data_IF_931547977618
#
_entry.id   IF_931547977618
#
_cell.length_a   1.000
_cell.length_b   1.000
_cell.length_c   1.000
_cell.angle_alpha   90.00
_cell.angle_beta   90.00
_cell.angle_gamma   90.00
#
_symmetry.space_group_name_H-M   'P 1'
#
loop_
_entity.id
_entity.type
_entity.pdbx_description
1 polymer ?
#
# COMPACT_ATOMS: atom_id res chain seq x y z
N UNK A 1 32.60 6.26 1.62
CA UNK A 1 31.39 6.79 2.27
C UNK A 1 30.30 6.52 2.44
N UNK A 2 29.50 5.75 1.01
CA UNK A 2 28.09 5.43 0.49
C UNK A 2 28.21 3.86 1.35
N UNK A 3 28.60 3.07 1.87
CA UNK A 3 29.04 2.21 2.25
C UNK A 3 28.43 1.89 3.81
N UNK A 4 29.38 2.64 4.72
CA UNK A 4 29.08 2.93 6.03
C UNK A 4 27.95 3.87 6.16
N UNK A 5 27.09 4.49 5.31
CA UNK A 5 25.94 5.00 5.50
C UNK A 5 25.01 4.09 5.34
N UNK A 6 24.77 3.20 4.62
CA UNK A 6 24.39 2.17 4.45
C UNK A 6 24.49 1.10 4.96
N UNK A 7 24.77 0.45 5.58
CA UNK A 7 25.26 -0.41 7.10
C UNK A 7 24.64 0.09 8.48
N UNK A 8 24.72 1.85 8.15
CA UNK A 8 24.25 1.96 9.47
C UNK A 8 22.49 1.94 9.63
N UNK A 9 22.32 2.45 8.12
CA UNK A 9 20.69 2.52 8.11
C UNK A 9 20.02 1.12 7.89
N UNK A 10 20.76 -0.28 7.89
CA UNK A 10 20.35 -1.31 7.82
C UNK A 10 20.34 -1.90 9.09
N UNK A 11 21.74 -1.18 9.70
CA UNK A 11 21.78 -1.71 11.09
C UNK A 11 20.40 -1.27 12.30
N UNK A 12 19.41 0.42 11.78
CA UNK A 12 18.95 0.78 12.16
C UNK A 12 17.41 0.53 11.51
N UNK A 13 17.39 -0.06 10.91
CA UNK A 13 16.19 -0.64 10.51
C UNK A 13 16.03 -1.74 11.03
N UNK A 14 17.10 -2.85 11.09
CA UNK A 14 17.14 -3.93 11.97
C UNK A 14 16.50 -3.98 13.36
N UNK A 15 17.33 -3.17 13.78
CA UNK A 15 16.59 -2.55 15.51
C UNK A 15 15.21 -2.33 15.35
N UNK A 16 14.58 -1.46 14.58
CA UNK A 16 13.49 -1.24 14.50
C UNK A 16 12.58 -1.79 14.21
N UNK A 17 12.46 -2.64 13.02
CA UNK A 17 11.77 -4.37 13.20
C UNK A 17 12.20 -5.36 14.36
N UNK A 18 12.91 -5.19 15.17
CA UNK A 18 12.80 -5.99 16.56
C UNK A 18 12.09 -5.42 17.34
N UNK A 19 11.42 -4.34 17.32
CA UNK A 19 10.50 -3.51 18.24
C UNK A 19 11.69 -2.28 18.75
N UNK A 20 12.73 -2.63 19.38
CA UNK A 20 13.83 -1.51 19.42
C UNK A 20 14.54 -0.58 19.21
N UNK A 21 13.25 0.63 19.13
CA UNK A 21 13.93 1.86 18.00
C UNK A 21 15.27 2.27 18.48
N UNK A 22 16.12 2.65 17.80
CA UNK A 22 17.60 3.24 18.44
C UNK A 22 17.65 5.04 17.74
N UNK A 23 16.69 5.06 17.21
CA UNK A 23 16.94 6.86 16.58
C UNK A 23 15.54 6.67 16.11
N UNK A 24 14.60 8.55 16.09
CA UNK A 24 13.28 8.49 16.12
C UNK A 24 13.00 8.24 14.48
N UNK A 25 11.64 8.37 13.76
CA UNK A 25 11.33 7.94 12.53
C UNK A 25 12.00 9.46 11.40
N UNK A 26 12.12 10.84 12.68
CA UNK A 26 12.72 11.71 11.62
C UNK A 26 14.26 11.39 11.31
N UNK A 27 14.88 11.28 12.15
CA UNK A 27 16.21 10.78 12.12
C UNK A 27 16.32 10.26 11.03
N UNK A 28 15.54 8.68 11.20
CA UNK A 28 15.73 8.01 10.23
C UNK A 28 15.96 8.13 8.50
N UNK A 29 14.14 9.20 8.60
CA UNK A 29 14.13 9.47 7.31
C UNK A 29 14.77 10.24 6.48
N UNK A 30 15.95 11.46 7.63
CA UNK A 30 16.60 11.73 6.76
C UNK A 30 17.90 11.10 6.78
N UNK A 31 18.35 10.47 7.27
CA UNK A 31 19.87 9.18 6.60
C UNK A 31 19.36 8.45 5.57
N UNK A 32 17.75 8.03 5.08
CA UNK A 32 17.80 7.30 3.97
C UNK A 32 17.44 8.15 3.10
N UNK A 33 16.93 9.48 3.22
CA UNK A 33 17.00 10.30 2.17
C UNK A 33 18.45 10.76 1.47
N UNK A 34 19.52 10.76 2.96
CA UNK A 34 20.63 11.16 2.74
C UNK A 34 21.72 10.26 1.70
N UNK A 35 21.16 8.89 2.27
CA UNK A 35 22.01 7.60 1.05
C UNK A 35 21.20 7.19 -0.04
N UNK A 36 19.94 7.93 -0.59
CA UNK A 36 19.42 7.75 -1.66
C UNK A 36 19.56 9.30 -2.37
N UNK A 37 19.95 9.97 -1.73
CA UNK A 37 20.81 11.42 -2.72
C UNK A 37 22.56 10.71 -2.57
N UNK A 38 22.86 10.09 -2.05
CA UNK A 38 24.43 9.89 -2.35
C UNK A 38 24.53 8.85 -3.42
N UNK A 39 23.73 7.50 -3.12
CA UNK A 39 23.77 6.27 -4.23
C UNK A 39 22.67 6.06 -3.97
N UNK A 40 21.77 6.33 -5.51
CA UNK A 40 20.30 5.57 -5.09
C UNK A 40 20.18 4.28 -5.84
N UNK A 41 21.38 3.66 -5.69
CA UNK A 41 21.02 2.27 -6.14
C UNK A 41 22.10 1.62 -4.96
N UNK A 42 22.11 1.79 -3.91
CA UNK A 42 22.31 0.84 -2.83
C UNK A 42 21.76 -0.32 -2.43
N UNK A 43 22.58 -1.31 -2.04
CA UNK A 43 21.60 -2.38 -1.80
C UNK A 43 20.79 -2.17 -0.80
N UNK A 44 20.66 -1.53 0.03
CA UNK A 44 19.53 -1.12 0.97
C UNK A 44 18.30 -1.00 0.19
N UNK A 45 18.36 -0.34 -0.89
CA UNK A 45 16.89 -0.12 -1.63
C UNK A 45 16.63 -0.97 -2.56
N UNK A 46 17.65 -1.34 -3.11
CA UNK A 46 16.94 -2.87 -3.94
C UNK A 46 16.54 -3.89 -2.97
N UNK A 47 17.31 -4.14 -1.31
CA UNK A 47 16.19 -4.82 -0.61
C UNK A 47 14.94 -4.10 -0.34
N UNK A 48 14.50 -3.19 -0.39
CA UNK A 48 13.72 -2.04 0.12
C UNK A 48 13.04 -2.16 -1.03
N UNK A 49 13.21 -2.70 -2.19
CA UNK A 49 12.04 -2.60 -3.52
C UNK A 49 10.99 -2.19 -3.56
N UNK A 50 10.56 -1.42 -4.00
CA UNK A 50 8.93 -0.96 -3.51
C UNK A 50 8.57 -2.72 -4.42
N UNK A 51 9.10 -3.08 -4.76
CA UNK A 51 8.83 -4.71 -5.87
C UNK A 51 9.10 -5.50 -4.51
N UNK A 52 8.56 -6.72 -4.08
CA UNK A 52 7.36 -7.30 -4.93
C UNK A 52 5.89 -6.59 -4.67
N UNK A 53 5.25 -6.29 -5.48
CA UNK A 53 3.44 -5.94 -4.99
C UNK A 53 3.10 -7.57 -4.82
N UNK A 54 3.17 -8.05 -3.38
CA UNK A 54 2.28 -9.13 -3.50
C UNK A 54 0.69 -9.39 -3.54
N UNK A 55 1.09 -10.67 -3.96
CA UNK A 55 -0.97 -10.86 -3.45
C UNK A 55 -1.12 -11.41 -2.49
N UNK A 56 -2.55 -10.25 -1.90
CA UNK A 56 -3.06 -11.21 -0.68
C UNK A 56 -3.50 -12.79 -0.78
N UNK A 57 -3.22 -13.12 0.38
CA UNK A 57 -3.90 -14.67 0.82
C UNK A 57 -5.54 -14.77 0.79
N UNK A 58 -5.87 -15.22 0.01
CA UNK A 58 -7.37 -15.17 0.14
C UNK A 58 -8.40 -15.93 0.87
N UNK A 59 -9.18 -15.60 1.53
CA UNK A 59 -10.32 -16.92 2.30
C UNK A 59 -9.74 -17.35 3.74
N UNK A 60 -8.50 -17.34 3.77
CA UNK A 60 -8.01 -18.04 4.73
C UNK A 60 -8.20 -17.52 6.65
N UNK A 61 -9.49 -17.06 6.70
CA UNK A 61 -10.36 -16.36 8.13
C UNK A 61 -9.58 -17.06 9.04
N UNK A 62 -9.64 -18.57 9.25
CA UNK A 62 -8.51 -18.90 10.58
C UNK A 62 -7.40 -18.41 10.98
N UNK A 63 -6.65 -18.93 9.70
CA UNK A 63 -5.32 -18.54 9.59
C UNK A 63 -4.66 -17.63 10.13
N UNK A 64 -5.56 -16.05 9.62
CA UNK A 64 -5.41 -14.96 9.91
C UNK A 64 -5.58 -14.50 11.12
N UNK A 65 -6.68 -14.68 11.75
CA UNK A 65 -7.38 -14.28 12.92
C UNK A 65 -6.39 -15.46 14.15
N UNK A 66 -5.68 -16.79 13.97
CA UNK A 66 -4.71 -17.38 14.76
C UNK A 66 -3.76 -16.42 15.72
N UNK A 67 -3.92 -16.71 16.64
CA UNK A 67 -3.15 -15.79 18.11
C UNK A 67 -3.28 -14.49 18.01
N UNK A 68 -3.87 -13.73 17.06
CA UNK A 68 -4.73 -12.47 17.92
C UNK A 68 -5.75 -12.90 18.94
N UNK A 69 -5.77 -11.59 19.90
CA UNK A 69 -6.41 -11.07 20.66
C UNK A 69 -7.95 -10.76 20.04
N UNK A 70 -8.94 -11.15 20.74
CA UNK A 70 -10.20 -10.29 20.59
C UNK A 70 -10.37 -9.08 20.19
N UNK A 71 -9.63 -8.33 21.07
CA UNK A 71 -10.00 -7.21 20.82
C UNK A 71 -9.30 -6.59 19.82
N UNK A 72 -8.47 -7.23 19.46
CA UNK A 72 -7.27 -6.93 18.19
C UNK A 72 -7.94 -6.02 17.12
N UNK A 73 -7.91 -4.73 16.84
CA UNK A 73 -8.58 -3.96 15.97
C UNK A 73 -8.02 -4.02 14.42
N UNK A 74 -9.02 -4.84 13.62
CA UNK A 74 -8.66 -4.65 12.35
C UNK A 74 -9.03 -3.85 11.55
N UNK A 75 -8.62 -3.13 10.74
CA UNK A 75 -9.35 -2.25 9.28
C UNK A 75 -9.73 -3.20 8.10
N UNK A 76 -10.73 -2.71 7.63
CA UNK A 76 -11.73 -3.79 6.55
C UNK A 76 -11.70 -2.44 5.66
N UNK A 77 -11.16 -2.79 4.09
CA UNK A 77 -11.20 -1.64 2.64
C UNK A 77 -11.25 -2.68 1.95
N UNK A 78 -12.50 -1.84 0.41
CA UNK A 78 -13.21 -2.72 -0.42
C UNK A 78 -11.16 -3.19 -1.33
N UNK A 79 -11.69 -4.58 -1.61
CA UNK A 79 -10.87 -5.01 -2.64
C UNK A 79 -11.29 -4.10 -4.20
N UNK A 80 -10.91 -3.48 -4.10
CA UNK A 80 -10.85 -2.64 -5.98
C UNK A 80 -10.42 -3.32 -6.63
N UNK A 81 -10.99 -3.67 -7.88
CA UNK A 81 -10.60 -4.23 -9.35
C UNK A 81 -9.99 -3.84 -9.95
N UNK A 82 -8.34 -3.30 -10.08
CA UNK A 82 -7.66 -2.63 -10.93
C UNK A 82 -6.31 -3.11 -11.11
N UNK A 83 -5.35 -2.11 -10.73
CA UNK A 83 -4.12 -2.86 -11.31
C UNK A 83 -3.06 -2.20 -10.29
N UNK A 84 -2.19 -2.57 -9.33
CA UNK A 84 -1.70 -2.13 -8.42
C UNK A 84 -0.26 -1.44 -8.84
N UNK A 85 -0.71 0.00 -8.58
CA UNK A 85 0.84 0.62 -8.70
C UNK A 85 1.58 1.07 -7.36
N UNK A 86 2.95 1.03 -7.05
CA UNK A 86 3.86 1.33 -6.16
C UNK A 86 4.32 3.05 -6.70
N UNK A 87 4.30 4.01 -6.24
CA UNK A 87 4.64 5.09 -6.03
C UNK A 87 6.06 5.53 -5.79
N UNK A 88 6.87 5.97 -6.07
CA UNK A 88 7.96 6.64 -4.80
C UNK A 88 8.20 7.80 -5.29
N UNK A 89 8.30 8.91 -3.79
CA UNK A 89 8.44 10.00 -3.97
C UNK A 89 9.98 10.53 -2.94
N UNK A 90 10.64 11.64 -3.68
CA UNK A 90 11.83 11.73 -2.72
C UNK A 90 11.42 13.44 -2.69
N UNK A 91 11.78 13.98 -1.34
CA UNK A 91 11.48 15.04 -1.07
C UNK A 91 10.39 15.67 -2.01
N UNK A 92 9.04 14.93 -1.75
CA UNK A 92 8.12 15.12 -1.85
C UNK A 92 7.66 15.23 -3.59
N UNK A 93 8.80 14.98 -5.03
CA UNK A 93 8.60 14.98 -5.72
C UNK A 93 8.20 13.40 -6.40
N UNK A 94 7.21 13.12 -7.06
CA UNK A 94 7.30 11.99 -7.83
C UNK A 94 8.62 11.40 -8.65
N UNK A 95 9.43 10.39 -8.30
CA UNK A 95 10.41 9.85 -9.11
C UNK A 95 10.37 8.76 -9.79
N UNK A 96 9.25 7.83 -8.94
CA UNK A 96 9.27 6.68 -9.73
C UNK A 96 7.78 5.88 -9.89
N UNK A 97 7.17 5.19 -10.47
CA UNK A 97 5.56 4.80 -10.64
C UNK A 97 5.93 3.28 -10.77
N UNK A 98 5.58 2.21 -10.54
CA UNK A 98 5.80 0.84 -10.87
C UNK A 98 4.95 0.24 -11.37
N UNK A 99 4.70 -0.66 -11.92
CA UNK A 99 3.57 -1.93 -11.88
C UNK A 99 3.97 -3.05 -11.71
N UNK A 100 2.90 -3.81 -10.80
CA UNK A 100 3.23 -5.26 -10.35
C UNK A 100 4.43 -5.91 -11.09
N UNK A 101 4.59 -5.84 -12.89
CA UNK A 101 5.76 -6.63 -13.14
C UNK A 101 6.71 -5.60 -13.48
N UNK A 102 6.60 -4.72 -12.41
CA UNK A 102 8.55 -4.27 -12.71
C UNK A 102 8.44 -2.85 -13.64
N UNK A 103 7.37 -2.84 -14.49
CA UNK A 103 7.18 -1.77 -15.93
C UNK A 103 7.11 -0.38 -14.86
N UNK A 104 8.22 0.28 -15.45
CA UNK A 104 8.16 1.91 -15.10
C UNK A 104 6.58 2.49 -15.91
N UNK A 105 5.89 3.14 -15.51
CA UNK A 105 5.07 3.46 -15.72
C UNK A 105 4.73 5.61 -15.16
N UNK A 106 6.27 5.86 -14.76
CA UNK A 106 6.20 6.77 -14.33
C UNK A 106 5.91 7.97 -14.83
N UNK A 107 6.14 8.30 -16.19
CA UNK A 107 5.22 9.42 -17.16
C UNK A 107 4.14 9.24 -17.57
N UNK A 108 3.12 8.02 -17.44
CA UNK A 108 1.73 7.92 -17.80
C UNK A 108 1.29 8.19 -16.26
N UNK A 109 1.55 7.83 -15.45
CA UNK A 109 1.01 7.73 -13.74
C UNK A 109 0.98 9.47 -13.28
N UNK A 110 1.75 10.40 -13.75
CA UNK A 110 1.58 11.49 -13.67
C UNK A 110 0.66 12.49 -14.76
N UNK A 111 0.33 11.37 -14.77
CA UNK A 111 -1.05 12.22 -16.06
C UNK A 111 -2.19 11.79 -15.08
N UNK A 112 -2.12 11.13 -13.87
CA UNK A 112 -3.61 10.68 -13.55
C UNK A 112 -3.94 11.70 -12.45
N UNK A 113 -4.80 12.24 -12.51
CA UNK A 113 -4.89 13.42 -11.50
C UNK A 113 -5.29 13.03 -10.52
N UNK A 114 -5.31 11.99 -9.51
CA UNK A 114 -5.75 11.71 -8.35
C UNK A 114 -4.38 11.02 -7.76
N UNK A 115 -3.36 11.63 -8.83
CA UNK A 115 -1.76 11.01 -8.31
C UNK A 115 -1.04 12.78 -7.72
N UNK A 116 -0.74 13.29 -7.22
CA UNK A 116 -0.31 14.55 -6.59
C UNK A 116 1.26 14.29 -7.11
N UNK A 117 1.52 14.87 -8.18
CA UNK A 117 3.01 14.91 -8.93
C UNK A 117 4.09 15.89 -7.62
N UNK A 118 3.41 16.41 -6.63
CA UNK A 118 4.44 16.99 -5.36
C UNK A 118 3.20 16.66 -4.06
N UNK A 119 4.19 16.35 -3.24
CA UNK A 119 3.31 16.09 -2.04
C UNK A 119 4.39 16.99 -0.80
N UNK A 120 3.74 17.55 0.49
CA UNK A 120 4.67 18.01 1.21
C UNK A 120 4.88 16.40 2.11
N UNK A 121 6.66 16.20 1.96
CA UNK A 121 6.65 15.23 2.40
C UNK A 121 8.59 15.71 2.48
N UNK A 122 9.80 14.98 3.38
CA UNK A 122 11.22 15.21 3.35
C UNK A 122 11.51 13.93 3.00
N UNK A 123 12.92 13.34 2.76
CA UNK A 123 13.05 12.07 2.23
C UNK A 123 12.27 11.08 1.43
N UNK A 124 12.37 9.47 1.55
CA UNK A 124 11.90 8.82 0.80
C UNK A 124 10.50 8.66 1.43
N UNK A 125 9.59 8.72 0.63
CA UNK A 125 8.15 7.72 1.02
C UNK A 125 7.81 6.59 -0.04
N UNK A 126 6.96 5.94 -0.15
CA UNK A 126 6.64 4.39 -0.94
C UNK A 126 5.33 4.42 -0.46
N UNK A 127 4.61 4.49 -1.65
CA UNK A 127 3.20 4.50 -1.41
C UNK A 127 2.70 3.62 -2.50
N UNK A 128 1.79 2.48 -2.29
CA UNK A 128 0.72 1.46 -2.92
C UNK A 128 -0.95 2.13 -3.05
N UNK A 129 -1.05 1.73 -4.03
CA UNK A 129 -2.47 2.11 -4.56
C UNK A 129 -2.74 1.39 -5.50
N UNK A 130 -4.22 1.38 -5.86
CA UNK A 130 -4.97 0.69 -7.35
C UNK A 130 -5.34 1.58 -8.13
N UNK A 131 -4.98 1.49 -9.81
CA UNK A 131 -5.30 2.16 -10.70
C UNK A 131 -6.06 1.15 -11.33
N UNK A 132 -7.58 2.21 -11.20
CA UNK A 132 -8.81 1.49 -11.72
C UNK A 132 -9.56 2.73 -12.87
N UNK A 133 -10.67 1.60 -13.33
CA UNK A 133 -11.88 3.32 -13.79
C UNK A 133 -12.85 2.88 -12.73
N UNK A 134 -13.57 4.22 -12.48
CA UNK A 134 -14.91 4.14 -11.63
C UNK A 134 -15.64 3.55 -12.06
N UNK A 135 -16.58 2.48 -11.23
CA UNK A 135 -17.92 2.46 -12.13
C UNK A 135 -18.92 3.52 -12.11
N UNK A 136 -19.08 4.20 -13.08
CA UNK A 136 -20.46 4.55 -13.48
C UNK A 136 -21.42 4.09 -13.87
N UNK A 137 -21.62 2.45 -13.98
CA UNK A 137 -22.73 1.77 -14.11
C UNK A 137 -22.87 0.35 -13.97
N UNK A 138 -21.86 0.00 -14.20
CA UNK A 138 -21.64 -1.59 -14.45
C UNK A 138 -20.19 -2.35 -13.65
N UNK A 139 -20.43 -2.94 -13.06
CA UNK A 139 -19.60 -3.96 -11.72
C UNK A 139 -18.93 -5.13 -12.00
N UNK A 140 -18.67 -5.30 -13.78
CA UNK A 140 -18.23 -6.22 -14.06
C UNK A 140 -16.50 -5.84 -14.24
N UNK A 141 -15.38 -7.13 -14.80
CA UNK A 141 -14.52 -7.12 -14.87
C UNK A 141 -13.73 -6.25 -15.82
N UNK A 142 -14.72 -4.87 -16.12
CA UNK A 142 -14.13 -4.19 -17.38
C UNK A 142 -13.00 -3.13 -16.17
N UNK A 143 -13.18 -2.75 -15.34
CA UNK A 143 -12.25 -1.59 -14.56
C UNK A 143 -10.66 -2.20 -14.78
N UNK A 144 -10.16 -3.33 -14.08
CA UNK A 144 -8.90 -4.25 -14.48
C UNK A 144 -8.36 -3.93 -15.67
N UNK A 145 -9.24 -4.50 -16.80
CA UNK A 145 -9.08 -4.32 -18.06
C UNK A 145 -8.71 -2.90 -18.71
N UNK A 146 -9.84 -2.32 -18.46
CA UNK A 146 -9.11 -0.32 -18.74
C UNK A 146 -7.96 -0.33 -18.10
N UNK A 147 -7.34 -0.27 -16.77
CA UNK A 147 -6.27 -0.22 -16.29
C UNK A 147 -4.90 -0.75 -16.90
N UNK A 148 -4.87 -2.01 -17.32
CA UNK A 148 -4.29 -2.45 -18.17
C UNK A 148 -3.82 -2.59 -19.13
N UNK A 149 -4.78 -1.99 -20.24
CA UNK A 149 -5.05 -1.36 -21.62
C UNK A 149 -3.93 0.10 -21.32
N UNK A 150 -4.49 0.64 -20.62
CA UNK A 150 -3.37 1.85 -20.22
C UNK A 150 -2.08 1.66 -19.77
N UNK A 151 -1.99 1.30 -18.89
CA UNK A 151 -0.63 0.72 -19.00
C UNK A 151 0.55 0.27 -20.17
N UNK A 152 -0.69 -0.96 -21.06
CA UNK A 152 0.39 -1.23 -22.56
C UNK A 152 0.24 -0.04 -23.33
N UNK A 153 -0.71 0.44 -23.56
CA UNK A 153 -0.74 1.63 -24.97
C UNK A 153 0.14 2.45 -24.65
N UNK A 154 0.72 2.73 -25.73
CA UNK A 154 1.58 3.97 -25.92
C UNK A 154 0.80 5.62 -25.78
N UNK A 155 0.27 5.76 -26.33
CA UNK A 155 -0.85 7.12 -26.51
C UNK A 155 -1.94 7.02 -25.39
N UNK A 156 -1.90 6.70 -24.25
CA UNK A 156 -3.40 6.03 -23.50
C UNK A 156 -4.07 7.66 -22.81
N UNK A 157 -5.09 7.61 -22.90
CA UNK A 157 -6.23 8.54 -21.97
C UNK A 157 -6.18 7.91 -20.85
N UNK A 158 -6.02 9.28 -19.83
CA UNK A 158 -6.26 9.35 -18.61
C UNK A 158 -7.57 9.48 -17.97
N UNK A 159 -8.04 10.25 -17.88
CA UNK A 159 -8.79 10.97 -17.58
C UNK A 159 -10.01 10.36 -17.11
N UNK A 160 -10.59 8.81 -18.09
CA UNK A 160 -11.50 8.17 -16.89
C UNK A 160 -10.71 7.24 -16.19
N UNK A 161 -9.92 7.22 -15.36
CA UNK A 161 -9.01 6.03 -14.83
C UNK A 161 -8.51 7.36 -13.20
N UNK A 162 -8.85 6.38 -11.86
CA UNK A 162 -9.19 6.76 -10.92
C UNK A 162 -7.76 5.93 -10.25
N UNK A 163 -7.13 6.44 -8.79
CA UNK A 163 -6.07 6.09 -8.24
C UNK A 163 -6.57 6.36 -6.80
N UNK A 164 -6.33 4.90 -5.95
CA UNK A 164 -6.59 5.08 -4.76
C UNK A 164 -5.24 4.76 -3.98
N UNK A 165 -5.09 5.04 -3.37
CA UNK A 165 -3.48 5.10 -2.64
C UNK A 165 -4.12 4.27 -1.00
N UNK A 166 -4.01 3.31 -0.46
CA UNK A 166 -3.93 2.43 0.81
C UNK A 166 -3.15 1.75 1.51
N UNK A 167 -1.47 2.26 1.06
CA UNK A 167 -0.39 1.54 2.18
C UNK A 167 0.25 2.67 1.46
N UNK A 168 1.47 2.85 3.00
CA UNK A 168 3.01 3.07 3.08
C UNK A 168 3.61 2.53 3.33
N UNK A 169 4.75 2.39 2.01
CA UNK A 169 4.93 0.26 2.45
C UNK A 169 6.28 0.89 2.78
N UNK A 170 7.02 1.43 3.92
CA UNK A 170 8.27 2.24 4.37
C UNK A 170 7.23 2.83 5.67
N UNK A 171 5.94 3.02 5.49
CA UNK A 171 5.59 3.52 6.54
C UNK A 171 5.52 2.88 8.16
N UNK A 172 5.56 3.48 8.87
CA UNK A 172 5.87 3.38 10.59
C UNK A 172 4.32 3.38 11.31
N UNK A 173 3.31 4.42 10.71
CA UNK A 173 2.19 4.61 11.24
C UNK A 173 1.44 2.90 10.98
N UNK A 174 0.00 3.14 12.14
CA UNK A 174 -0.68 2.22 12.03
C UNK A 174 -1.61 2.47 10.57
N UNK A 175 -2.07 1.10 10.33
CA UNK A 175 -3.18 1.59 9.15
C UNK A 175 -4.05 2.61 9.23
N UNK A 176 -4.68 2.94 10.20
CA UNK A 176 -6.06 3.89 9.93
C UNK A 176 -5.37 5.00 9.83
N UNK A 177 -4.20 5.34 10.64
CA UNK A 177 -3.33 6.09 10.89
C UNK A 177 -2.60 6.96 9.49
N UNK A 178 -1.95 5.95 8.63
CA UNK A 178 -1.67 5.72 7.34
C UNK A 178 -2.50 6.67 6.24
N UNK A 179 -3.97 5.58 6.42
CA UNK A 179 -4.66 6.04 5.17
C UNK A 179 -5.27 7.64 5.83
N UNK A 180 -5.21 8.11 6.82
CA UNK A 180 -5.35 9.76 6.99
C UNK A 180 -4.45 10.37 6.97
N UNK A 181 -2.89 9.82 6.89
CA UNK A 181 -2.03 10.63 6.75
C UNK A 181 -1.91 10.75 5.06
N UNK A 182 -2.34 9.43 4.19
CA UNK A 182 -2.46 9.42 2.39
C UNK A 182 -3.07 10.69 1.90
N UNK A 183 -4.53 10.87 3.04
CA UNK A 183 -5.04 12.12 2.61
C UNK A 183 -5.04 13.20 2.94
N UNK A 184 -4.06 13.41 4.15
CA UNK A 184 -3.77 14.91 4.37
C UNK A 184 -2.48 14.95 3.02
N UNK A 185 -1.68 14.20 2.66
CA UNK A 185 -1.04 14.37 1.40
C UNK A 185 -1.78 14.39 -0.18
N UNK A 186 -3.10 14.40 -0.03
CA UNK A 186 -3.60 15.03 -1.32
C UNK A 186 -4.20 13.36 -1.96
N UNK A 187 -4.32 12.12 -1.70
CA UNK A 187 -4.47 10.96 -2.18
C UNK A 187 -5.64 10.69 -2.31
N UNK A 188 -6.51 10.04 -2.97
CA UNK A 188 -7.85 9.83 -2.58
C UNK A 188 -7.04 8.30 -1.80
N UNK A 189 -8.31 7.92 -0.94
CA UNK A 189 -7.94 7.04 -0.06
C UNK A 189 -9.23 6.32 -0.18
N UNK A 190 -9.10 4.58 0.15
CA UNK A 190 -10.63 3.73 0.15
C UNK A 190 -11.05 4.10 1.28
N UNK A 191 -12.12 4.01 1.25
CA UNK A 191 -13.68 4.12 2.37
C UNK A 191 -13.08 2.29 2.88
N UNK A 192 -13.05 3.16 4.36
CA UNK A 192 -12.50 1.87 5.16
C UNK A 192 -13.56 1.79 6.29
N UNK A 193 -13.44 0.80 7.27
CA UNK A 193 -13.94 0.34 8.39
C UNK A 193 -13.00 -0.09 9.19
N UNK A 194 -13.27 0.67 10.52
CA UNK A 194 -12.53 -0.17 11.69
C UNK A 194 -13.64 -1.33 12.40
N UNK A 195 -12.65 -2.26 12.91
CA UNK A 195 -13.32 -3.36 13.62
C UNK A 195 -12.37 -3.42 15.11
N UNK A 196 -13.14 -3.60 15.95
CA UNK A 196 -12.83 -3.29 17.53
C UNK A 196 -12.50 -4.97 17.94
N UNK A 197 -13.65 -5.61 16.97
CA UNK A 197 -13.65 -7.49 17.65
C UNK A 197 -13.24 -8.38 16.33
N UNK A 198 -12.36 -9.33 16.53
CA UNK A 198 -12.22 -10.45 15.06
C UNK A 198 -13.56 -11.25 14.44
N UNK A 199 -14.56 -11.17 15.68
CA UNK A 199 -16.08 -11.66 15.42
C UNK A 199 -16.88 -10.27 14.07
N UNK A 200 -16.37 -9.29 14.06
CA UNK A 200 -17.33 -8.70 13.34
C UNK A 200 -17.08 -8.99 11.69
N UNK A 201 -16.06 -9.69 11.58
CA UNK A 201 -15.45 -9.85 9.89
C UNK A 201 -17.15 -10.64 9.00
N UNK A 202 -18.06 -11.73 9.90
CA UNK A 202 -18.86 -12.17 8.91
C UNK A 202 -20.09 -10.87 8.88
N UNK A 203 -20.44 -9.94 9.75
CA UNK A 203 -21.18 -9.23 9.56
C UNK A 203 -20.90 -8.25 8.13
N UNK A 204 -19.52 -7.69 8.03
CA UNK A 204 -19.27 -6.79 7.19
C UNK A 204 -18.82 -7.91 5.72
N UNK A 205 -18.74 -8.69 5.84
CA UNK A 205 -18.99 -9.69 4.32
C UNK A 205 -20.27 -10.12 3.98
N UNK A 206 -21.19 -10.33 4.55
CA UNK A 206 -22.86 -10.06 4.56
C UNK A 206 -23.32 -8.55 3.95
N UNK A 207 -22.63 -7.63 4.72
CA UNK A 207 -22.86 -6.52 3.65
C UNK A 207 -22.48 -5.91 2.84
N UNK A 208 -21.55 -6.42 2.72
CA UNK A 208 -20.82 -6.29 1.29
C UNK A 208 -21.17 -6.89 0.20
N UNK A 209 -21.67 -8.18 0.37
CA UNK A 209 -22.21 -9.39 -0.47
C UNK A 209 -23.97 -8.69 -1.17
N UNK A 210 -24.19 -7.67 0.15
CA UNK A 210 -25.81 -8.01 -0.22
C UNK A 210 -25.79 -6.72 -0.75
N UNK A 211 -24.46 -5.47 -1.09
CA UNK A 211 -24.20 -4.27 -1.64
C UNK A 211 -24.41 -3.08 -0.85
N UNK A 212 -24.47 -3.62 0.43
CA UNK A 212 -24.67 -2.44 1.19
C UNK A 212 -23.42 -1.97 1.59
N UNK A 213 -21.80 -2.22 1.52
CA UNK A 213 -20.88 -1.81 1.57
C UNK A 213 -19.61 -1.49 0.49
N UNK A 214 -19.44 -0.69 0.28
CA UNK A 214 -18.16 -0.07 -1.02
C UNK A 214 -18.82 0.01 -2.04
N UNK A 215 -19.70 0.60 -2.04
CA UNK A 215 -20.61 0.26 -3.44
C UNK A 215 -20.18 1.32 -4.48
N UNK A 216 -19.51 2.36 -4.30
CA UNK A 216 -18.84 3.41 -5.19
C UNK A 216 -17.38 3.01 -5.70
N UNK A 217 -17.20 1.84 -5.35
CA UNK A 217 -15.94 1.23 -5.94
C UNK A 217 -16.04 -0.09 -6.77
N UNK A 218 -15.43 -0.36 -8.02
CA UNK A 218 -15.22 -1.41 -8.50
C UNK A 218 -14.43 -2.72 -7.90
N UNK A 219 -15.45 -3.76 -7.09
CA UNK A 219 -14.55 -4.50 -5.94
C UNK A 219 -15.10 -6.48 -5.86
N UNK A 220 -14.13 -6.91 -6.43
CA UNK A 220 -14.24 -8.56 -6.13
C UNK A 220 -13.96 -8.89 -4.72
N UNK A 221 -14.26 -8.03 -4.09
CA UNK A 221 -14.43 -8.41 -2.36
C UNK A 221 -13.91 -7.51 -1.80
N UNK A 222 -13.73 -7.63 -0.01
CA UNK A 222 -12.95 -7.29 0.70
C UNK A 222 -11.52 -7.58 1.36
N UNK A 223 -10.72 -6.38 1.49
CA UNK A 223 -9.19 -6.53 2.36
C UNK A 223 -9.75 -6.10 3.70
N UNK A 224 -8.68 -7.39 4.54
CA UNK A 224 -9.14 -7.21 5.94
C UNK A 224 -7.40 -6.97 6.38
N UNK A 225 -6.75 -6.03 7.09
CA UNK A 225 -5.50 -5.82 7.01
C UNK A 225 -5.65 -5.62 8.79
N UNK A 226 -4.62 -6.10 9.72
CA UNK A 226 -4.30 -5.43 11.27
C UNK A 226 -4.01 -4.36 11.29
N UNK A 227 -4.83 -3.45 11.93
CA UNK A 227 -4.45 -1.99 12.48
C UNK A 227 -2.81 -1.74 13.07
N UNK A 228 -2.68 -2.60 13.94
CA UNK A 228 -1.03 -2.07 14.65
C UNK A 228 0.08 -2.29 13.58
N UNK A 229 0.70 -1.19 13.37
CA UNK A 229 1.62 -1.18 12.54
C UNK A 229 2.98 -2.54 13.76
N UNK A 230 2.87 -2.50 14.57
CA UNK A 230 3.97 -3.57 15.93
C UNK A 230 3.24 -5.17 15.02
N UNK A 231 2.14 -5.74 14.84
CA UNK A 231 1.50 -6.71 14.92
C UNK A 231 1.95 -7.20 13.20
N UNK A 232 1.65 -5.62 12.42
CA UNK A 232 2.17 -6.07 10.99
C UNK A 232 3.76 -6.86 10.86
N UNK A 233 4.37 -5.96 11.28
CA UNK A 233 5.97 -6.18 11.77
C UNK A 233 6.25 -7.24 11.78
N UNK A 234 5.86 -8.12 13.27
CA UNK A 234 5.37 -9.07 13.77
C UNK A 234 5.35 -10.30 12.68
N UNK A 235 4.52 -9.91 11.79
CA UNK A 235 3.47 -11.21 11.05
C UNK A 235 4.09 -11.21 9.82
N UNK A 236 5.59 -9.48 9.27
CA UNK A 236 5.87 -10.00 8.15
C UNK A 236 7.11 -10.90 8.14
N UNK A 237 6.85 -12.01 7.78
CA UNK A 237 8.02 -12.97 7.09
C UNK A 237 8.69 -13.16 6.22
N UNK A 238 9.98 -12.85 6.20
CA UNK A 238 11.00 -12.75 5.13
C UNK A 238 10.79 -14.00 4.51
N UNK A 239 10.91 -13.75 3.38
CA UNK A 239 10.63 -14.40 1.88
C UNK A 239 9.49 -15.04 1.90
N UNK A 240 8.13 -14.81 2.21
CA UNK A 240 7.01 -15.03 1.65
C UNK A 240 6.52 -14.28 0.52
N UNK A 241 5.38 -14.74 0.02
CA UNK A 241 5.06 -13.95 -0.85
C UNK A 241 4.17 -13.30 -1.26
N UNK A 242 3.52 -13.48 0.36
CA UNK A 242 2.64 -12.57 0.70
C UNK A 242 2.41 -12.06 2.17
N UNK A 243 1.98 -10.92 2.66
CA UNK A 243 1.98 -10.32 3.67
C UNK A 243 1.02 -11.09 4.47
N UNK A 244 1.15 -11.62 6.15
CA UNK A 244 0.54 -12.36 6.94
C UNK A 244 -0.65 -11.78 7.78
N UNK A 245 -0.28 -10.13 7.53
CA UNK A 245 -1.51 -8.87 8.10
C UNK A 245 -2.34 -8.41 7.48
N UNK A 246 -2.03 -9.01 5.99
CA UNK A 246 -3.30 -8.84 5.33
C UNK A 246 -4.21 -9.97 4.30
N UNK A 247 -5.53 -9.41 4.13
CA UNK A 247 -5.70 -10.99 3.70
C UNK A 247 -7.61 -9.97 2.52
N UNK A 248 -7.51 -10.91 1.73
CA UNK A 248 -8.54 -10.60 0.77
C UNK A 248 -9.76 -11.98 1.37
N UNK A 249 -10.78 -11.06 1.36
CA UNK A 249 -12.14 -12.22 1.34
C UNK A 249 -13.10 -12.17 -0.06
N UNK A 250 -12.88 -13.06 -1.00
CA UNK A 250 -13.37 -13.07 -2.13
C UNK A 250 -14.78 -13.70 -1.94
N UNK A 251 -15.75 -13.90 -3.52
CA UNK A 251 -16.73 -14.66 -3.74
C UNK A 251 -16.71 -15.06 -4.64
#
# INVERSE_FOLDING_TARGET
MSSYLEERIEWYDHNYRMGTPLINDDQFDKLEANLFRVNPNANYFSKKSILPLPSLPKDRIEEFIEGLLPDTRLIIEPKIDGCAIALQYIDGELVKAISRKGGDLTNKIKKIPDVPNKIKVQGLIQIRGELYAPAEHDRTSYSQRQAAAFMRAADSKSDHLSFCAFQIINGRLNQHDSLQYLRKLGFTIPEYRSLNFTTQFEMYRKQWSNKKLFNNYPTDGIVVKLNSRKLQLIREKFNESYPHWAMAIKY
#
